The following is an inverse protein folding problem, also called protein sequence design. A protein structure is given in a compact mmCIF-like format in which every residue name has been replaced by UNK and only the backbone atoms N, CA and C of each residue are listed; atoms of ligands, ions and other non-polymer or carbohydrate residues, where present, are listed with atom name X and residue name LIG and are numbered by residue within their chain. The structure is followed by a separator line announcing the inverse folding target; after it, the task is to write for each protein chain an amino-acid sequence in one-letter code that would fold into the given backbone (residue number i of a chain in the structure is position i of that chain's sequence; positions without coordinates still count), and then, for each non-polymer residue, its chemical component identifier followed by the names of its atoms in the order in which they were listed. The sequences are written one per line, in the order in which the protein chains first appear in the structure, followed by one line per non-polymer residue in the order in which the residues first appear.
data_IF_175815704720
#
_entry.id   IF_175815704720
#
_cell.length_a   1.000
_cell.length_b   1.000
_cell.length_c   1.000
_cell.angle_alpha   90.00
_cell.angle_beta   90.00
_cell.angle_gamma   90.00
#
_symmetry.space_group_name_H-M   'P 1'
#
loop_
_entity.id
_entity.type
_entity.pdbx_description
1 polymer ?
#
# COMPACT_ATOMS: atom_id res chain seq x y z
N UNK A 1 -24.80 12.61 -38.96
CA UNK A 1 -25.45 13.08 -38.25
C UNK A 1 -25.09 12.80 -36.64
N UNK A 2 -24.95 13.83 -35.55
CA UNK A 2 -23.77 14.05 -34.03
C UNK A 2 -25.23 13.87 -33.27
N UNK A 3 -25.25 12.86 -32.91
CA UNK A 3 -25.43 13.18 -31.53
C UNK A 3 -25.00 13.01 -30.37
N UNK A 4 -23.70 14.11 -30.42
CA UNK A 4 -22.82 14.97 -29.28
C UNK A 4 -24.17 15.80 -28.16
N UNK A 5 -24.46 15.07 -27.37
CA UNK A 5 -25.85 15.42 -26.31
C UNK A 5 -25.41 14.12 -25.40
N UNK A 6 -24.78 13.90 -24.17
CA UNK A 6 -25.57 13.32 -23.06
C UNK A 6 -24.10 12.91 -22.05
N UNK A 7 -22.88 13.33 -22.33
CA UNK A 7 -21.44 13.28 -21.65
C UNK A 7 -20.84 13.81 -20.50
N UNK A 8 -21.75 14.85 -20.24
CA UNK A 8 -21.80 16.09 -19.04
C UNK A 8 -22.17 15.91 -18.09
N UNK A 9 -23.04 14.76 -17.94
CA UNK A 9 -23.63 14.44 -16.55
C UNK A 9 -23.44 13.13 -16.09
N UNK A 10 -22.62 12.04 -16.21
CA UNK A 10 -22.14 11.27 -15.91
C UNK A 10 -20.73 11.27 -15.83
N UNK A 11 -19.90 11.85 -14.48
CA UNK A 11 -18.73 12.03 -14.11
C UNK A 11 -18.02 10.49 -14.66
N UNK A 12 -17.15 11.25 -15.25
CA UNK A 12 -15.93 9.98 -16.23
C UNK A 12 -15.62 9.30 -15.18
N UNK A 13 -16.85 7.71 -15.14
CA UNK A 13 -15.82 6.62 -14.47
C UNK A 13 -15.02 5.83 -14.86
N UNK A 14 -14.13 6.52 -14.89
CA UNK A 14 -12.66 6.30 -15.70
C UNK A 14 -12.31 4.58 -14.49
N UNK A 15 -12.15 3.08 -15.35
CA UNK A 15 -12.18 1.89 -14.27
C UNK A 15 -10.68 2.20 -13.63
N UNK A 16 -10.60 2.84 -12.36
CA UNK A 16 -9.38 2.77 -11.76
C UNK A 16 -9.21 1.01 -11.64
N UNK A 17 -7.96 0.29 -11.98
CA UNK A 17 -7.66 -0.49 -12.14
C UNK A 17 -6.60 -0.91 -10.51
N UNK A 18 -6.90 -1.94 -9.85
CA UNK A 18 -5.63 -1.70 -8.86
C UNK A 18 -4.64 -0.91 -9.31
N UNK A 19 -3.26 -0.47 -7.94
CA UNK A 19 -1.75 -0.23 -7.95
C UNK A 19 -1.61 1.27 -9.33
N UNK A 20 -2.37 2.21 -8.95
CA UNK A 20 -1.70 3.67 -9.52
C UNK A 20 -0.83 4.44 -8.45
N UNK A 21 0.10 4.65 -9.14
CA UNK A 21 1.79 5.66 -8.41
C UNK A 21 0.60 6.82 -8.19
N UNK A 22 0.69 8.07 -7.11
CA UNK A 22 0.20 9.22 -6.80
C UNK A 22 0.75 10.16 -8.35
N UNK A 23 1.70 10.03 -8.46
CA UNK A 23 1.96 11.00 -9.82
C UNK A 23 1.15 10.13 -11.43
N UNK A 24 0.72 9.48 -11.14
CA UNK A 24 -0.34 9.13 -12.45
C UNK A 24 -2.24 9.08 -12.19
N UNK A 25 -1.73 9.29 -10.59
CA UNK A 25 -3.59 9.90 -10.22
C UNK A 25 -3.11 11.41 -10.51
N UNK A 26 -2.20 11.82 -10.47
CA UNK A 26 -2.39 13.17 -10.07
C UNK A 26 -2.04 14.40 -11.83
N UNK A 27 -2.01 13.49 -12.49
CA UNK A 27 -1.11 13.76 -13.96
C UNK A 27 -2.57 14.54 -15.00
N UNK A 28 -3.76 14.23 -14.49
CA UNK A 28 -4.63 14.98 -14.63
C UNK A 28 -5.76 15.77 -13.87
N UNK A 29 -4.68 16.50 -12.86
CA UNK A 29 -5.71 16.68 -11.64
C UNK A 29 -6.36 18.28 -12.41
N UNK A 30 -5.66 18.99 -12.64
CA UNK A 30 -6.73 20.18 -13.30
C UNK A 30 -7.94 20.24 -14.23
N UNK A 31 -7.30 18.72 -15.40
CA UNK A 31 -8.70 18.68 -16.33
C UNK A 31 -9.67 17.77 -15.62
N UNK A 32 -9.38 17.02 -14.68
CA UNK A 32 -10.62 16.30 -14.10
C UNK A 32 -10.67 17.59 -12.56
N UNK A 33 -10.96 18.67 -12.44
CA UNK A 33 -11.44 19.48 -11.81
C UNK A 33 -10.99 19.34 -10.42
N UNK A 34 -9.68 18.25 -10.35
CA UNK A 34 -9.56 18.05 -9.05
C UNK A 34 -8.59 19.00 -8.34
N UNK A 35 -8.68 20.05 -7.72
CA UNK A 35 -8.64 21.17 -7.42
C UNK A 35 -7.58 21.32 -5.61
N UNK A 36 -8.56 20.72 -5.28
CA UNK A 36 -8.59 20.96 -3.31
C UNK A 36 -9.18 19.41 -3.18
N UNK A 37 -8.34 18.70 -2.82
CA UNK A 37 -8.66 16.78 -2.20
C UNK A 37 -7.35 16.27 -1.25
N UNK A 38 -8.06 16.06 -0.45
CA UNK A 38 -7.05 15.20 0.20
C UNK A 38 -6.58 13.93 -0.24
N UNK A 39 -4.94 13.99 -0.69
CA UNK A 39 -4.63 13.15 -1.55
C UNK A 39 -4.36 11.86 0.01
N UNK A 40 -5.21 10.17 -0.66
CA UNK A 40 -4.60 9.19 0.40
C UNK A 40 -4.00 8.15 -0.13
N UNK A 41 -2.91 7.61 0.31
CA UNK A 41 -2.06 6.72 -0.13
C UNK A 41 -3.60 5.43 0.65
N UNK A 42 -3.83 4.64 -0.41
CA UNK A 42 -4.39 3.31 0.69
C UNK A 42 -3.43 2.37 0.86
N UNK A 43 -4.18 0.94 1.58
CA UNK A 43 -3.11 0.15 1.71
C UNK A 43 -1.74 -0.22 1.89
N UNK A 44 -1.06 0.86 2.79
CA UNK A 44 0.56 0.26 3.47
C UNK A 44 -0.11 -0.77 4.47
N UNK A 45 0.66 -1.43 4.24
CA UNK A 45 0.84 -2.66 5.28
C UNK A 45 2.25 -2.94 5.42
N UNK A 46 2.14 -3.46 6.65
CA UNK A 46 3.71 -4.01 7.43
C UNK A 46 3.88 -4.98 6.44
N UNK A 47 5.84 -4.21 5.69
CA UNK A 47 6.46 -4.84 4.44
C UNK A 47 6.44 -6.40 4.27
N UNK A 48 7.02 -6.83 5.40
CA UNK A 48 6.59 -8.48 5.17
C UNK A 48 5.46 -9.34 5.12
N UNK A 49 4.04 -8.79 6.02
CA UNK A 49 2.91 -9.36 5.77
C UNK A 49 2.51 -8.97 4.41
N UNK A 50 2.60 -7.78 3.62
CA UNK A 50 2.94 -6.86 2.46
C UNK A 50 3.44 -8.90 1.51
N UNK A 51 4.60 -8.56 1.72
CA UNK A 51 5.55 -9.75 0.95
C UNK A 51 4.77 -10.85 1.18
N UNK A 52 4.30 -11.61 2.14
CA UNK A 52 3.69 -12.96 2.46
C UNK A 52 2.45 -12.99 1.51
N UNK A 53 1.46 -12.23 1.64
CA UNK A 53 0.31 -11.59 0.99
C UNK A 53 0.33 -11.91 -0.85
N UNK A 54 1.39 -10.82 -0.99
CA UNK A 54 1.77 -11.25 -2.44
C UNK A 54 2.54 -12.12 -2.65
N UNK A 55 3.31 -12.93 -1.99
CA UNK A 55 3.37 -14.18 -2.32
C UNK A 55 2.11 -15.62 -2.49
N UNK A 56 1.36 -15.58 -1.63
CA UNK A 56 0.60 -16.31 -1.41
C UNK A 56 -0.63 -16.29 -2.29
N UNK A 57 -0.70 -14.95 -2.99
CA UNK A 57 -1.28 -14.34 -4.57
C UNK A 57 -1.01 -14.98 -5.14
N UNK A 58 0.18 -14.93 -5.42
CA UNK A 58 0.70 -15.42 -6.66
C UNK A 58 1.23 -16.86 -6.85
N UNK A 59 1.40 -17.78 -5.65
CA UNK A 59 1.52 -19.20 -5.63
C UNK A 59 0.31 -20.34 -5.41
N UNK A 60 -0.83 -19.40 -4.93
CA UNK A 60 -2.26 -19.93 -4.40
C UNK A 60 -2.92 -19.86 -5.37
N UNK A 61 -4.36 -20.99 -6.15
CA UNK A 61 -5.62 -21.30 -6.72
C UNK A 61 -6.50 -20.35 -5.94
N UNK A 62 -6.02 -19.24 -5.15
CA UNK A 62 -7.19 -18.68 -4.60
C UNK A 62 -7.07 -17.24 -4.77
N UNK A 63 -6.56 -16.55 -5.89
CA UNK A 63 -6.38 -15.49 -6.18
C UNK A 63 -6.16 -15.07 -7.55
N UNK A 64 -6.74 -15.07 -8.62
CA UNK A 64 -6.70 -14.35 -9.93
C UNK A 64 -5.64 -15.30 -10.33
N UNK A 65 -5.82 -16.69 -10.90
CA UNK A 65 -4.60 -17.51 -11.58
C UNK A 65 -3.69 -16.84 -12.50
N UNK A 66 -3.01 -15.85 -12.61
CA UNK A 66 -1.76 -15.28 -13.47
C UNK A 66 -0.63 -15.46 -12.86
N UNK A 67 -0.75 -16.38 -11.53
CA UNK A 67 0.56 -15.92 -10.69
C UNK A 67 1.89 -17.16 -11.04
N UNK A 68 2.74 -17.03 -10.03
CA UNK A 68 3.58 -18.25 -10.40
C UNK A 68 3.62 -19.44 -10.32
N UNK A 69 3.43 -20.43 -11.38
CA UNK A 69 3.03 -21.86 -10.45
C UNK A 69 3.99 -22.34 -10.18
N UNK A 70 4.98 -21.95 -9.00
CA UNK A 70 5.85 -23.10 -8.63
C UNK A 70 5.65 -23.66 -7.10
N UNK A 71 6.63 -24.65 -6.62
CA UNK A 71 6.19 -25.45 -5.52
C UNK A 71 7.18 -24.50 -4.79
N UNK A 72 7.73 -24.14 -4.71
CA UNK A 72 8.72 -22.94 -4.12
C UNK A 72 7.86 -22.72 -2.51
N UNK A 73 8.54 -22.63 -1.63
CA UNK A 73 8.18 -21.79 -0.16
C UNK A 73 8.61 -20.53 0.22
N UNK A 74 7.92 -19.96 1.03
CA UNK A 74 8.62 -18.32 0.70
C UNK A 74 9.85 -17.92 1.24
N UNK A 75 10.83 -18.76 1.73
CA UNK A 75 12.07 -18.89 1.86
C UNK A 75 12.77 -19.24 1.01
N UNK A 76 12.38 -20.16 0.26
CA UNK A 76 13.35 -20.37 -1.47
C UNK A 76 13.41 -18.99 -2.16
N UNK A 77 11.89 -18.99 -2.49
CA UNK A 77 11.85 -17.24 -3.10
C UNK A 77 12.51 -16.41 -3.39
N UNK A 78 12.13 -15.81 -1.36
CA UNK A 78 13.25 -15.31 -0.90
C UNK A 78 14.66 -15.02 -1.36
N UNK A 79 15.22 -16.20 -0.92
CA UNK A 79 16.79 -16.56 -1.68
C UNK A 79 16.48 -16.47 -2.98
N UNK A 80 15.74 -17.16 -3.51
CA UNK A 80 15.93 -17.03 -5.18
C UNK A 80 15.86 -15.08 -5.93
N UNK A 81 15.28 -14.43 -5.08
CA UNK A 81 14.82 -12.82 -5.73
C UNK A 81 16.46 -11.92 -4.93
N UNK A 82 16.73 -12.46 -3.75
CA UNK A 82 18.18 -12.37 -3.41
C UNK A 82 18.98 -12.29 -4.37
N UNK A 83 19.38 -13.38 -5.61
CA UNK A 83 20.37 -14.35 -6.27
C UNK A 83 20.10 -12.94 -7.37
N UNK A 84 18.54 -12.55 -7.90
CA UNK A 84 18.39 -12.26 -8.32
C UNK A 84 18.28 -10.57 -8.06
N UNK A 85 18.53 -9.83 -7.29
CA UNK A 85 18.62 -8.83 -6.82
C UNK A 85 17.41 -7.98 -7.31
N UNK A 86 16.55 -8.81 -6.43
CA UNK A 86 14.93 -8.25 -6.25
C UNK A 86 14.53 -7.83 -8.02
N UNK A 87 15.07 -8.16 -9.03
CA UNK A 87 14.48 -7.66 -10.32
C UNK A 87 12.87 -8.66 -10.12
N UNK A 88 12.14 -7.98 -9.78
CA UNK A 88 10.50 -8.64 -10.49
C UNK A 88 9.57 -7.15 -11.06
N UNK A 89 9.33 -8.09 -12.18
CA UNK A 89 8.02 -7.42 -12.80
C UNK A 89 6.78 -7.46 -12.14
N UNK A 90 7.05 -7.85 -10.88
CA UNK A 90 5.49 -7.88 -10.41
C UNK A 90 5.47 -6.97 -9.48
N UNK A 91 4.30 -5.76 -9.76
CA UNK A 91 4.29 -4.85 -8.95
C UNK A 91 3.91 -4.57 -7.30
N UNK A 92 3.49 -6.15 -6.84
CA UNK A 92 3.09 -6.65 -5.47
C UNK A 92 4.64 -6.90 -4.70
N UNK A 93 5.49 -6.87 -5.28
CA UNK A 93 6.78 -7.24 -4.40
C UNK A 93 7.22 -5.53 -4.74
N UNK A 94 7.11 -4.87 -5.14
CA UNK A 94 7.63 -3.59 -5.16
C UNK A 94 7.70 -2.50 -4.03
N UNK A 95 8.53 -2.03 -3.59
CA UNK A 95 8.56 -1.17 -2.17
C UNK A 95 7.19 -0.15 -2.09
N UNK A 96 6.48 0.00 -1.29
CA UNK A 96 5.51 0.88 -1.08
C UNK A 96 5.67 2.70 -1.52
N UNK A 97 6.93 2.44 -0.56
CA UNK A 97 7.38 4.17 -0.86
C UNK A 97 6.93 4.67 -2.43
N UNK A 98 7.85 3.96 -3.26
CA UNK A 98 7.84 4.06 -4.66
C UNK A 98 5.98 4.77 -5.45
N UNK A 99 5.32 4.40 -4.29
CA UNK A 99 3.88 4.78 -5.04
C UNK A 99 3.11 6.03 -4.77
N UNK A 100 4.35 6.24 -3.39
CA UNK A 100 3.82 8.03 -3.20
C UNK A 100 4.64 9.36 -3.14
N UNK A 101 5.23 8.79 -4.06
CA UNK A 101 6.60 9.72 -4.34
C UNK A 101 5.87 10.53 -5.72
N UNK A 102 6.28 12.01 -5.84
CA UNK A 102 5.90 13.04 -6.79
C UNK A 102 7.04 12.43 -7.86
N UNK A 103 6.79 12.81 -9.37
CA UNK A 103 6.99 12.65 -10.64
C UNK A 103 9.21 12.81 -10.63
N UNK A 104 9.65 14.05 -9.15
CA UNK A 104 10.65 13.66 -9.60
C UNK A 104 11.50 12.52 -8.57
N UNK A 105 10.70 11.80 -8.00
CA UNK A 105 10.88 10.52 -6.88
C UNK A 105 12.05 11.73 -5.80
N UNK A 106 11.76 13.01 -5.28
CA UNK A 106 12.28 13.31 -4.38
C UNK A 106 11.26 14.33 -3.19
N UNK A 107 10.29 13.86 -3.35
CA UNK A 107 9.11 14.04 -1.99
C UNK A 107 7.97 13.19 -1.66
N UNK A 108 7.20 13.09 -0.94
CA UNK A 108 6.45 12.17 -0.67
C UNK A 108 5.16 13.30 -1.06
N UNK A 109 3.82 12.68 -2.07
CA UNK A 109 3.16 13.74 -2.40
C UNK A 109 1.75 13.10 -1.90
N UNK A 110 1.26 12.76 -0.93
CA UNK A 110 0.72 11.67 -0.29
C UNK A 110 0.14 13.00 1.23
N UNK A 111 -1.43 13.24 1.40
CA UNK A 111 -1.68 14.08 3.21
C UNK A 111 -1.63 12.38 3.51
N UNK A 112 -2.08 11.74 3.57
CA UNK A 112 -2.79 10.48 4.48
C UNK A 112 -1.99 9.48 3.86
N UNK A 113 -1.65 8.50 4.64
CA UNK A 113 -1.04 6.70 5.16
C UNK A 113 -2.82 6.09 5.21
N UNK A 114 -3.39 5.14 4.96
CA UNK A 114 -4.27 4.29 5.39
C UNK A 114 -3.49 2.71 5.35
N UNK A 115 -3.12 2.74 6.60
CA UNK A 115 -2.59 1.45 6.94
C UNK A 115 -3.46 0.28 7.56
N UNK A 116 -3.40 -0.80 6.49
CA UNK A 116 -4.26 -2.10 6.79
C UNK A 116 -4.91 -2.63 8.03
N UNK A 117 -3.51 -2.54 9.01
CA UNK A 117 -3.57 -2.28 10.14
C UNK A 117 -4.53 -1.33 11.10
N UNK A 118 -4.64 -0.72 10.96
CA UNK A 118 -5.74 0.40 11.72
C UNK A 118 -6.71 0.90 10.02
N UNK A 119 -6.97 0.04 9.37
CA UNK A 119 -7.70 -0.09 8.69
C UNK A 119 -9.65 1.23 9.06
N UNK A 120 -10.01 1.01 9.90
CA UNK A 120 -11.38 1.41 10.62
C UNK A 120 -10.84 3.03 10.81
N UNK A 121 -9.90 3.08 12.05
CA UNK A 121 -9.29 4.57 12.20
C UNK A 121 -8.70 5.44 11.27
N UNK A 122 -7.93 4.77 10.23
CA UNK A 122 -7.52 5.50 9.07
C UNK A 122 -8.82 5.90 8.35
N UNK A 123 -10.16 5.11 8.04
CA UNK A 123 -11.30 5.22 7.53
C UNK A 123 -12.09 6.67 8.02
N UNK A 124 -12.25 6.45 9.27
CA UNK A 124 -12.21 7.49 10.46
C UNK A 124 -11.98 8.93 10.36
N UNK A 125 -10.52 8.64 10.41
CA UNK A 125 -9.94 9.99 9.84
C UNK A 125 -9.81 10.73 8.57
N UNK A 126 -10.02 10.30 7.35
CA UNK A 126 -10.38 10.56 6.36
C UNK A 126 -11.82 11.09 6.23
N UNK A 127 -12.81 10.52 7.11
CA UNK A 127 -14.24 10.87 7.00
C UNK A 127 -13.92 12.18 7.89
N UNK A 128 -13.17 12.65 8.91
CA UNK A 128 -13.13 13.71 9.79
C UNK A 128 -12.63 14.50 8.26
N UNK A 129 -11.55 14.50 8.00
CA UNK A 129 -10.94 15.94 7.23
C UNK A 129 -12.35 15.66 5.87
N UNK A 130 -12.98 15.00 5.12
CA UNK A 130 -13.79 15.18 4.54
C UNK A 130 -15.24 16.38 5.43
N UNK A 131 -15.06 15.68 6.27
CA UNK A 131 -16.42 16.59 6.82
C UNK A 131 -17.91 15.90 6.77
N UNK A 132 -17.58 14.47 7.04
CA UNK A 132 -18.66 13.41 6.60
C UNK A 132 -18.86 13.00 8.13
N UNK A 133 -20.50 13.35 8.42
CA UNK A 133 -20.70 13.05 9.75
C UNK A 133 -20.95 11.26 10.15
N UNK A 134 -20.71 11.26 10.69
CA UNK A 134 -20.74 9.60 11.47
C UNK A 134 -22.17 8.81 11.15
N UNK A 135 -23.24 9.49 10.78
CA UNK A 135 -24.50 8.90 10.08
C UNK A 135 -24.69 8.35 8.77
N UNK A 136 -23.53 8.89 7.80
CA UNK A 136 -23.44 8.80 7.02
C UNK A 136 -22.80 7.47 6.25
N UNK A 137 -21.80 7.54 7.43
CA UNK A 137 -20.57 6.25 7.27
C UNK A 137 -21.31 4.88 7.47
N UNK A 138 -22.20 4.70 8.05
CA UNK A 138 -23.37 3.40 7.80
C UNK A 138 -23.57 3.23 6.78
N UNK A 139 -24.12 4.02 5.60
CA UNK A 139 -24.07 3.78 4.76
C UNK A 139 -23.16 3.62 3.09
N UNK A 140 -21.79 4.45 3.77
CA UNK A 140 -20.38 3.70 2.64
C UNK A 140 -20.08 2.35 3.38
N UNK A 141 -19.93 2.39 4.40
CA UNK A 141 -19.52 0.87 4.57
C UNK A 141 -20.93 -0.52 4.37
N UNK A 142 -21.92 0.13 4.56
CA UNK A 142 -23.24 -1.00 4.00
C UNK A 142 -24.00 -1.49 2.89
N UNK A 143 -23.49 0.20 1.84
CA UNK A 143 -24.48 0.21 0.15
C UNK A 143 -23.48 -0.26 0.06
N UNK A 144 -23.99 -1.96 -0.74
CA UNK A 144 -23.17 -2.86 -1.58
C UNK A 144 -22.34 -3.70 -1.61
N UNK A 145 -22.38 -4.46 -0.39
CA UNK A 145 -22.13 -6.01 0.03
C UNK A 145 -20.92 -6.22 0.30
N UNK A 146 -20.22 -5.17 0.89
CA UNK A 146 -19.43 -4.99 1.68
C UNK A 146 -19.38 -5.48 3.22
N UNK A 147 -20.71 -5.72 3.41
CA UNK A 147 -21.17 -6.49 4.85
C UNK A 147 -20.74 -8.12 5.25
N UNK A 148 -20.53 -8.55 3.92
CA UNK A 148 -19.26 -9.56 3.89
C UNK A 148 -17.70 -8.99 4.96
N UNK A 149 -17.26 -9.36 5.29
CA UNK A 149 -16.15 -9.25 5.96
C UNK A 149 -15.20 -9.70 4.28
N UNK A 150 -14.42 -8.75 3.80
CA UNK A 150 -14.15 -9.03 2.74
C UNK A 150 -13.02 -10.75 1.61
N UNK A 151 -13.75 -11.65 2.46
CA UNK A 151 -13.28 -13.04 2.54
C UNK A 151 -11.52 -13.06 3.28
N UNK A 152 -11.36 -11.84 4.15
CA UNK A 152 -10.51 -11.87 4.69
C UNK A 152 -9.82 -12.94 5.54
N UNK A 153 -10.90 -14.26 6.10
CA UNK A 153 -10.79 -14.86 6.40
C UNK A 153 -9.96 -16.03 5.76
N UNK A 154 -9.39 -15.88 4.52
CA UNK A 154 -8.02 -16.10 3.52
C UNK A 154 -7.20 -15.67 3.84
N UNK A 155 -6.91 -14.25 4.59
CA UNK A 155 -5.48 -13.76 4.63
C UNK A 155 -5.44 -13.73 5.81
N UNK A 156 -5.85 -14.56 6.94
CA UNK A 156 -5.77 -15.21 8.06
C UNK A 156 -4.96 -16.28 8.13
N UNK A 157 -4.64 -17.03 7.04
CA UNK A 157 -4.27 -18.28 7.10
C UNK A 157 -2.82 -18.48 6.09
N UNK A 158 -2.29 -17.20 6.13
CA UNK A 158 -0.71 -16.89 5.69
C UNK A 158 -0.26 -17.02 6.84
N UNK A 159 1.14 -17.61 6.52
CA UNK A 159 2.31 -17.30 7.83
C UNK A 159 2.61 -15.94 7.97
N UNK A 160 2.72 -15.86 8.80
CA UNK A 160 3.01 -14.83 9.95
C UNK A 160 4.48 -14.26 9.37
N UNK A 161 4.88 -12.90 9.88
CA UNK A 161 6.08 -12.39 9.61
C UNK A 161 7.30 -13.61 10.94
N UNK A 162 7.27 -13.48 11.78
CA UNK A 162 7.30 -14.47 13.18
C UNK A 162 7.39 -15.80 12.18
N UNK A 163 6.73 -16.53 11.53
CA UNK A 163 7.29 -17.58 11.12
C UNK A 163 8.34 -18.12 10.23
N UNK A 164 8.65 -16.66 9.61
CA UNK A 164 9.79 -17.28 8.67
C UNK A 164 11.37 -17.30 9.29
N UNK A 165 11.80 -17.69 8.38
CA UNK A 165 13.50 -18.38 9.07
C UNK A 165 13.76 -16.37 9.23
N UNK A 166 15.10 -16.42 10.08
CA UNK A 166 15.50 -15.39 10.66
C UNK A 166 16.29 -14.54 9.10
N UNK A 167 16.97 -15.27 8.73
CA UNK A 167 17.15 -14.80 6.96
C UNK A 167 16.18 -14.47 6.29
N UNK A 168 15.32 -15.11 6.03
CA UNK A 168 14.36 -15.00 5.04
C UNK A 168 13.57 -13.30 5.47
N UNK A 169 13.69 -13.52 7.17
CA UNK A 169 12.80 -11.73 7.55
C UNK A 169 13.91 -10.78 7.32
N UNK A 170 15.38 -10.89 7.47
CA UNK A 170 16.46 -10.09 7.00
C UNK A 170 16.35 -9.64 5.77
N UNK A 171 16.37 -10.67 5.03
CA UNK A 171 16.44 -10.12 3.92
C UNK A 171 15.53 -9.37 3.28
N UNK A 172 14.02 -9.19 3.28
CA UNK A 172 12.93 -8.96 3.55
C UNK A 172 12.89 -7.35 3.87
N UNK A 173 13.52 -7.11 4.82
CA UNK A 173 13.68 -5.88 6.22
C UNK A 173 14.68 -5.17 5.17
N UNK A 174 16.09 -5.74 4.35
CA UNK A 174 16.73 -5.25 3.92
C UNK A 174 15.97 -4.55 2.37
N UNK A 175 15.47 -5.60 1.56
CA UNK A 175 14.85 -4.69 0.47
C UNK A 175 13.53 -3.58 0.79
N UNK A 176 12.90 -4.17 1.96
CA UNK A 176 11.98 -2.89 2.20
C UNK A 176 12.72 -1.91 3.10
N UNK A 177 13.55 -1.58 3.43
CA UNK A 177 14.47 -1.16 4.90
C UNK A 177 13.52 0.47 4.77
N UNK A 178 13.28 1.23 3.84
CA UNK A 178 12.42 2.47 3.60
C UNK A 178 11.17 2.76 3.73
N UNK A 179 10.48 1.49 3.63
CA UNK A 179 9.35 1.55 3.74
C UNK A 179 9.32 0.81 5.48
N UNK A 180 10.03 0.19 5.87
CA UNK A 180 10.02 -0.02 7.90
C UNK A 180 10.07 1.24 7.88
N UNK A 181 10.61 1.97 7.93
CA UNK A 181 11.23 3.41 8.59
C UNK A 181 10.36 4.61 7.87
N UNK A 182 10.03 4.69 6.76
CA UNK A 182 9.16 5.77 6.12
C UNK A 182 7.48 5.38 7.23
N UNK A 183 7.01 4.40 6.76
CA UNK A 183 5.79 3.78 7.79
C UNK A 183 5.72 3.97 9.35
N UNK A 184 7.00 3.69 9.90
CA UNK A 184 6.83 3.30 11.01
C UNK A 184 6.81 2.20 11.79
N UNK A 185 6.96 1.21 10.99
CA UNK A 185 7.02 -0.17 11.17
C UNK A 185 8.68 -0.74 12.34
N UNK A 186 8.66 -1.18 13.08
CA UNK A 186 9.89 -1.72 14.35
C UNK A 186 10.45 -2.97 13.39
N UNK A 187 11.88 -2.91 12.82
CA UNK A 187 12.63 -3.70 12.33
C UNK A 187 12.23 -5.22 13.62
N UNK A 188 11.76 -6.11 13.26
CA UNK A 188 11.47 -7.34 14.19
C UNK A 188 12.60 -7.70 15.23
N UNK A 189 11.88 -8.54 16.35
CA UNK A 189 11.16 -7.91 17.04
C UNK A 189 10.96 -7.64 19.00
N UNK A 190 10.43 -7.24 19.85
CA UNK A 190 9.01 -8.50 19.69
C UNK A 190 7.87 -7.32 20.08
N UNK A 191 7.02 -8.14 20.17
CA UNK A 191 5.38 -8.11 20.20
C UNK A 191 4.72 -7.72 18.90
N UNK A 192 3.30 -8.37 19.11
CA UNK A 192 2.44 -8.32 18.25
C UNK A 192 1.55 -7.61 17.41
N UNK A 193 1.81 -6.44 17.45
CA UNK A 193 1.66 -5.10 17.37
C UNK A 193 1.59 -4.42 15.89
N UNK A 194 1.56 -4.88 14.85
CA UNK A 194 2.05 -4.63 13.44
C UNK A 194 1.30 -2.90 13.53
N UNK A 195 1.95 -2.23 14.19
CA UNK A 195 1.41 -0.84 14.10
C UNK A 195 2.10 0.16 13.03
N UNK A 196 1.37 0.16 12.15
CA UNK A 196 1.97 1.41 11.60
C UNK A 196 1.97 2.73 12.52
N UNK A 197 3.38 2.99 12.61
CA UNK A 197 3.31 4.44 13.28
C UNK A 197 3.30 6.09 12.31
N UNK A 198 2.27 6.13 11.64
CA UNK A 198 2.18 6.88 10.22
C UNK A 198 1.05 7.81 10.11
N UNK A 199 1.12 8.42 11.24
CA UNK A 199 -0.17 9.27 11.32
C UNK A 199 0.23 10.74 11.15
N UNK A 200 1.15 11.14 10.59
CA UNK A 200 1.74 12.54 10.04
C UNK A 200 0.38 12.74 8.86
N UNK A 201 0.10 13.97 9.21
CA UNK A 201 -1.12 14.75 8.92
C UNK A 201 -0.95 15.66 7.69
N UNK A 202 0.34 15.72 6.73
CA UNK A 202 0.59 16.22 5.53
C UNK A 202 2.01 15.53 5.15
N UNK A 203 1.70 15.87 2.93
CA UNK A 203 2.92 15.68 2.66
C UNK A 203 4.21 16.00 2.91
N UNK A 204 4.24 17.35 3.73
CA UNK A 204 5.71 18.02 4.02
C UNK A 204 6.33 17.05 5.47
N UNK A 205 5.54 16.73 5.92
CA UNK A 205 6.08 16.16 7.34
C UNK A 205 6.58 14.48 6.94
N UNK A 206 5.66 14.03 5.58
CA UNK A 206 6.08 12.78 5.46
C UNK A 206 7.10 13.19 4.35
N UNK A 207 7.59 13.84 3.46
CA UNK A 207 8.85 14.34 2.93
C UNK A 207 10.20 14.10 4.06
N UNK A 208 9.74 15.27 5.04
CA UNK A 208 11.07 15.11 6.05
C UNK A 208 11.34 13.90 6.69
N UNK A 209 10.46 12.96 6.88
CA UNK A 209 10.55 11.95 7.54
C UNK A 209 11.51 11.01 6.12
N UNK A 210 10.89 10.58 4.77
CA UNK A 210 11.53 10.34 3.80
C UNK A 210 13.17 10.22 3.49
N UNK A 211 13.10 11.78 3.70
CA UNK A 211 14.78 11.97 4.02
C UNK A 211 16.01 11.44 4.88
N UNK A 212 14.95 11.95 6.24
CA UNK A 212 15.95 11.11 7.22
C UNK A 212 16.09 9.89 7.24
N UNK A 213 15.20 9.02 6.83
CA UNK A 213 15.02 7.41 6.58
C UNK A 213 16.28 7.23 5.70
N UNK A 214 16.21 7.96 4.40
CA UNK A 214 17.34 7.85 3.75
C UNK A 214 18.34 8.25 4.04
N UNK A 215 18.45 8.97 4.50
CA UNK A 215 20.22 9.41 5.02
C UNK A 215 20.57 8.43 6.40
N UNK A 216 19.49 7.74 6.82
CA UNK A 216 19.69 6.89 7.76
C UNK A 216 20.17 5.41 7.38
N UNK A 217 19.47 4.97 6.04
CA UNK A 217 19.85 4.12 6.01
C UNK A 217 21.30 4.05 4.78
N UNK A 218 21.22 5.24 4.18
CA UNK A 218 22.66 5.25 3.87
C UNK A 218 24.09 4.61 4.62
N UNK A 219 23.58 5.72 6.29
CA UNK A 219 24.57 5.43 7.05
C UNK A 219 24.71 3.68 7.50
N UNK A 220 24.05 3.76 7.07
CA UNK A 220 23.99 1.85 7.30
C UNK A 220 24.55 0.58 6.25
N UNK A 221 24.66 1.53 5.38
CA UNK A 221 24.87 0.86 4.27
C UNK A 221 23.87 0.00 3.21
N UNK A 222 23.01 0.52 3.48
CA UNK A 222 21.63 -0.23 2.78
C UNK A 222 20.97 0.67 1.88
#
# INVERSE_FOLDING_TARGET
MNDARNDHEAGLRFPVRGHHPIVEMMSFAETRGIVDFTTAATSIRHPCSRFISAFRYFTSDMCNGFGLNTDQSVDEYVQYLEEKQWSTSYVHFRPQYTWILNANETAVDVDNFLCNEQWDEGIHRIESVLGIEETDTRRLCNHRGLGSSSNHYKQNQHEKCKDLKPETREAIQRYYALDYCLFGYDLLPPNEDEVCIGTDTNAESMTKRFHKCQEKLKMRGL
#
